data_IF_036074433532
#
_entry.id   IF_036074433532
#
_cell.length_a   1.000
_cell.length_b   1.000
_cell.length_c   1.000
_cell.angle_alpha   90.00
_cell.angle_beta   90.00
_cell.angle_gamma   90.00
#
_symmetry.space_group_name_H-M   'P 1'
#
loop_
_entity.id
_entity.type
_entity.pdbx_description
1 polymer ?
#
# COMPACT_ATOMS: atom_id res chain seq x y z
N UNK A 1 12.62 -12.95 2.17
CA UNK A 1 13.68 -13.10 3.45
C UNK A 1 13.57 -11.81 4.44
N UNK A 2 12.99 -10.46 3.66
CA UNK A 2 13.15 -9.30 5.00
C UNK A 2 12.90 -9.73 6.37
N UNK A 3 11.76 -10.63 6.68
CA UNK A 3 11.20 -10.84 8.52
C UNK A 3 12.05 -11.87 8.42
N UNK A 4 12.58 -12.24 8.24
CA UNK A 4 13.73 -13.50 9.07
C UNK A 4 15.08 -12.30 9.19
N UNK A 5 14.74 -11.55 8.69
CA UNK A 5 15.80 -10.55 9.16
C UNK A 5 15.54 -9.16 9.96
N UNK A 6 14.39 -9.20 9.95
CA UNK A 6 14.00 -8.02 10.99
C UNK A 6 14.29 -8.31 12.74
N UNK A 7 14.71 -7.37 13.77
CA UNK A 7 14.32 -7.24 14.43
C UNK A 7 16.02 -7.31 15.46
N UNK A 8 16.13 -6.76 16.98
CA UNK A 8 17.34 -7.38 17.47
C UNK A 8 18.21 -8.40 17.67
N UNK A 9 17.43 -10.00 17.48
CA UNK A 9 18.04 -10.60 17.14
C UNK A 9 17.23 -11.83 15.96
N UNK A 10 17.71 -11.52 14.33
CA UNK A 10 17.25 -11.89 13.49
C UNK A 10 17.49 -13.46 13.38
N UNK A 11 16.77 -13.96 12.52
CA UNK A 11 16.86 -15.27 12.66
C UNK A 11 17.34 -15.87 11.55
N UNK A 12 17.76 -15.08 10.18
CA UNK A 12 18.69 -15.02 9.18
C UNK A 12 19.50 -13.63 8.81
N UNK A 13 21.12 -13.55 8.42
CA UNK A 13 21.88 -12.79 8.21
C UNK A 13 22.23 -13.16 6.90
N UNK A 14 22.11 -12.34 5.82
CA UNK A 14 21.94 -12.30 4.40
C UNK A 14 23.71 -11.37 4.38
N UNK A 15 24.60 -12.01 3.26
CA UNK A 15 25.80 -11.20 2.92
C UNK A 15 25.89 -11.10 1.11
N UNK A 16 26.28 -10.17 0.68
CA UNK A 16 26.61 -9.98 -0.46
C UNK A 16 28.36 -9.40 -0.78
N UNK A 17 29.36 -10.10 -0.71
CA UNK A 17 30.18 -9.64 -0.91
C UNK A 17 30.97 -9.44 0.19
N UNK A 18 30.67 -10.14 1.30
CA UNK A 18 30.88 -9.41 2.65
C UNK A 18 30.30 -8.46 3.65
N UNK A 19 29.45 -8.08 2.61
CA UNK A 19 28.19 -6.91 3.11
C UNK A 19 26.79 -7.34 3.89
N UNK A 20 27.01 -6.85 5.22
CA UNK A 20 25.72 -7.48 5.56
C UNK A 20 24.24 -6.81 4.80
N UNK A 21 23.50 -7.26 4.15
CA UNK A 21 21.93 -6.56 3.85
C UNK A 21 21.37 -6.28 4.63
N UNK A 22 20.74 -5.56 4.28
CA UNK A 22 19.69 -4.52 4.79
C UNK A 22 18.61 -5.39 5.14
N UNK A 23 17.57 -5.43 5.98
CA UNK A 23 16.21 -6.46 5.51
C UNK A 23 15.49 -4.74 4.53
N UNK A 24 14.74 -4.87 3.68
CA UNK A 24 13.89 -4.39 2.95
C UNK A 24 12.28 -4.07 3.77
N UNK A 25 11.54 -2.75 4.48
CA UNK A 25 10.36 -3.10 4.57
C UNK A 25 9.50 -2.26 3.54
N UNK A 26 8.82 -3.37 2.66
CA UNK A 26 7.78 -2.69 1.65
C UNK A 26 6.14 -1.97 2.29
N UNK A 27 6.10 -2.19 3.37
CA UNK A 27 4.72 -1.44 4.21
C UNK A 27 5.56 -0.50 4.62
N UNK A 28 6.54 -0.05 5.15
CA UNK A 28 6.93 1.48 5.76
C UNK A 28 6.35 1.23 7.24
N UNK A 29 6.32 0.07 8.04
CA UNK A 29 5.61 -0.12 9.23
C UNK A 29 6.05 -0.01 10.28
N UNK A 30 7.33 1.11 9.94
CA UNK A 30 7.87 1.96 11.14
C UNK A 30 7.67 3.39 10.73
N UNK A 31 6.60 3.84 10.02
CA UNK A 31 6.47 4.93 9.63
C UNK A 31 5.02 5.35 10.36
N UNK A 32 4.83 6.75 11.18
CA UNK A 32 3.87 6.73 12.33
C UNK A 32 2.60 7.22 11.23
N UNK A 33 3.29 7.47 9.67
CA UNK A 33 1.83 8.08 9.02
C UNK A 33 1.69 6.66 8.10
N UNK A 34 1.63 5.57 7.96
CA UNK A 34 1.44 4.65 7.89
C UNK A 34 0.19 4.13 8.15
N UNK A 35 -0.90 3.77 7.33
CA UNK A 35 -2.08 3.52 7.44
C UNK A 35 -2.36 2.16 7.26
N UNK A 36 -2.78 1.34 8.35
CA UNK A 36 -3.55 -0.40 8.26
C UNK A 36 -4.49 0.02 8.88
N UNK A 37 -5.69 -1.09 7.58
CA UNK A 37 -6.46 -1.51 7.72
C UNK A 37 -6.81 -2.13 8.83
N UNK A 38 -8.19 -2.62 9.32
CA UNK A 38 -8.90 -3.57 9.82
C UNK A 38 -8.04 -5.01 9.10
N UNK A 39 -7.61 -6.36 9.61
CA UNK A 39 -7.42 -7.46 9.20
C UNK A 39 -8.27 -8.36 8.67
N UNK A 40 -8.66 -8.90 7.77
CA UNK A 40 -9.60 -9.91 7.39
C UNK A 40 -9.14 -10.67 7.26
N UNK A 41 -9.27 -11.66 8.41
CA UNK A 41 -8.93 -13.16 8.38
C UNK A 41 -9.82 -14.34 7.29
N UNK A 42 -9.52 -14.84 6.53
CA UNK A 42 -10.34 -16.22 6.16
C UNK A 42 -10.07 -17.41 6.21
N UNK A 43 -10.98 -17.72 6.95
CA UNK A 43 -10.84 -19.17 7.65
C UNK A 43 -11.28 -20.09 6.39
N UNK A 44 -10.03 -21.02 5.88
CA UNK A 44 -9.90 -22.50 4.96
C UNK A 44 -10.15 -23.26 5.81
N UNK A 45 -10.55 -24.38 4.74
CA UNK A 45 -10.15 -26.10 5.67
C UNK A 45 -9.04 -26.11 6.20
N UNK A 46 -7.70 -25.65 5.92
CA UNK A 46 -6.29 -26.16 5.63
C UNK A 46 -5.43 -24.86 6.63
N UNK A 47 -6.18 -23.98 6.89
CA UNK A 47 -5.38 -23.11 7.87
C UNK A 47 -6.44 -21.65 7.64
N UNK A 48 -5.70 -20.41 8.30
CA UNK A 48 -6.25 -19.26 8.08
C UNK A 48 -5.40 -18.39 7.21
N UNK A 49 -6.29 -17.67 6.12
CA UNK A 49 -5.51 -16.84 5.18
C UNK A 49 -5.49 -15.39 6.11
N UNK A 50 -4.39 -14.57 6.57
CA UNK A 50 -4.36 -13.62 7.04
C UNK A 50 -4.19 -12.56 5.81
N UNK A 51 -5.29 -11.65 6.02
CA UNK A 51 -5.56 -10.47 4.82
C UNK A 51 -4.82 -9.14 5.58
N UNK A 52 -4.53 -8.29 5.06
CA UNK A 52 -4.40 -6.78 5.84
C UNK A 52 -4.29 -6.00 4.40
N UNK A 53 -4.38 -4.76 4.54
CA UNK A 53 -4.46 -3.59 3.42
C UNK A 53 -3.47 -2.56 4.16
N UNK A 54 -2.40 -2.50 3.48
CA UNK A 54 -1.89 -0.89 4.04
C UNK A 54 -1.89 0.32 2.98
N UNK A 55 -1.76 1.56 3.61
CA UNK A 55 -2.02 2.41 3.24
C UNK A 55 -0.37 2.77 3.50
N UNK A 56 0.62 3.27 2.50
CA UNK A 56 2.19 4.34 2.59
C UNK A 56 1.53 5.46 2.75
N UNK A 57 2.69 5.97 3.86
CA UNK A 57 3.01 7.57 3.63
C UNK A 57 2.87 8.11 2.16
N UNK A 58 2.65 9.05 2.05
CA UNK A 58 2.48 10.15 0.75
C UNK A 58 4.16 10.34 0.92
N UNK A 59 4.52 10.80 -0.24
CA UNK A 59 6.34 10.91 -0.03
C UNK A 59 6.58 12.29 0.72
N UNK A 60 5.92 13.42 0.79
CA UNK A 60 6.08 14.40 1.98
C UNK A 60 5.97 14.03 3.53
N UNK A 61 5.80 12.71 4.21
CA UNK A 61 5.79 12.29 4.48
C UNK A 61 6.96 11.25 5.18
N UNK A 62 7.87 11.08 4.40
CA UNK A 62 9.01 10.37 4.48
C UNK A 62 10.21 10.74 3.78
N UNK A 63 11.59 10.30 4.27
CA UNK A 63 12.46 10.83 3.89
C UNK A 63 12.56 10.54 2.55
N UNK A 64 13.41 10.70 1.35
CA UNK A 64 13.74 10.68 0.28
C UNK A 64 14.22 8.88 -0.12
N UNK A 65 15.13 9.02 1.01
CA UNK A 65 15.99 7.47 0.95
C UNK A 65 14.91 6.50 0.99
N UNK A 66 14.00 6.91 2.15
CA UNK A 66 12.64 5.79 2.72
C UNK A 66 11.96 5.50 1.76
N UNK A 67 11.30 6.36 0.86
CA UNK A 67 10.39 6.49 -0.30
C UNK A 67 11.17 5.72 -1.46
N UNK A 68 12.31 5.65 -1.32
CA UNK A 68 13.49 4.93 -2.86
C UNK A 68 13.25 3.65 -2.18
N UNK A 69 13.25 3.52 -1.27
CA UNK A 69 13.63 1.90 -0.65
C UNK A 69 12.39 1.18 -0.42
N UNK A 70 11.59 1.82 0.21
CA UNK A 70 10.45 1.46 0.15
C UNK A 70 9.45 1.64 -1.45
N UNK A 71 9.74 1.96 -2.43
CA UNK A 71 9.42 1.85 -3.86
C UNK A 71 9.99 0.84 -4.63
N UNK A 72 11.23 0.46 -4.06
CA UNK A 72 12.13 -0.43 -4.55
C UNK A 72 12.24 -0.09 -6.19
N UNK A 73 13.18 -0.82 -6.58
CA UNK A 73 13.56 -0.66 -8.21
C UNK A 73 13.18 -0.34 -8.87
N UNK A 74 11.85 -1.05 -8.90
CA UNK A 74 10.93 -0.80 -9.92
C UNK A 74 9.46 1.00 -9.92
N UNK A 75 9.90 1.54 -8.55
CA UNK A 75 9.35 2.54 -7.93
C UNK A 75 7.59 1.89 -7.39
N UNK A 76 7.09 2.87 -6.72
CA UNK A 76 5.43 2.72 -6.28
C UNK A 76 4.62 2.34 -7.00
N UNK A 77 4.68 3.08 -8.56
CA UNK A 77 3.76 2.81 -9.77
C UNK A 77 3.73 0.78 -9.37
N UNK A 78 4.87 0.32 -10.12
CA UNK A 78 4.91 -1.03 -10.66
C UNK A 78 4.96 -1.79 -9.15
N UNK A 79 5.56 -1.17 -7.72
CA UNK A 79 5.66 -2.35 -6.24
C UNK A 79 4.26 -1.95 -5.81
N UNK A 80 3.02 -1.49 -6.69
CA UNK A 80 1.66 -1.76 -5.47
C UNK A 80 0.98 -3.08 -5.86
N UNK A 81 -0.19 -3.28 -5.26
CA UNK A 81 -0.45 -4.56 -4.68
C UNK A 81 -0.79 -5.64 -3.81
N UNK A 82 -0.61 -6.72 -3.87
CA UNK A 82 -0.73 -8.34 -3.60
C UNK A 82 0.94 -8.31 -2.97
N UNK A 83 1.30 -8.61 -1.86
CA UNK A 83 1.90 -9.03 -1.29
C UNK A 83 1.99 -10.33 -0.29
N UNK A 84 2.13 -11.59 -1.14
CA UNK A 84 2.04 -13.08 -0.33
C UNK A 84 3.11 -13.36 0.04
N UNK A 85 2.52 -13.71 1.19
CA UNK A 85 4.12 -14.59 2.04
C UNK A 85 3.32 -16.17 2.56
N UNK A 86 4.29 -17.14 2.53
CA UNK A 86 4.38 -18.00 2.54
C UNK A 86 5.10 -18.12 3.74
N UNK A 87 4.57 -19.06 5.30
CA UNK A 87 4.84 -19.30 6.32
C UNK A 87 5.95 -18.05 6.42
N UNK A 88 5.77 -16.53 6.18
CA UNK A 88 6.82 -15.37 6.33
C UNK A 88 7.47 -15.56 5.55
N UNK A 89 8.03 -16.19 4.29
CA UNK A 89 8.97 -15.72 3.39
C UNK A 89 7.59 -15.18 2.22
N UNK A 90 7.88 -13.87 1.46
CA UNK A 90 7.62 -13.81 0.31
C UNK A 90 7.62 -14.09 -0.58
N UNK A 91 6.84 -14.73 -1.73
CA UNK A 91 6.63 -15.21 -2.69
C UNK A 91 6.23 -14.24 -4.01
N UNK A 92 5.64 -13.54 -3.86
CA UNK A 92 5.08 -12.57 -4.60
C UNK A 92 4.87 -10.99 -3.90
N UNK A 93 5.76 -10.14 -4.49
CA UNK A 93 6.24 -8.81 -4.45
C UNK A 93 5.19 -7.58 -5.35
N UNK A 94 3.97 -7.17 -4.98
CA UNK A 94 3.50 -6.07 -5.75
C UNK A 94 2.43 -7.02 -6.80
N UNK A 95 2.10 -6.24 -7.88
CA UNK A 95 1.26 -6.59 -8.35
C UNK A 95 -0.24 -7.30 -8.17
N UNK A 96 -1.09 -6.81 -8.63
CA UNK A 96 -2.85 -6.86 -8.48
C UNK A 96 -3.26 -8.47 -9.12
N UNK A 97 -2.64 -9.20 -9.67
CA UNK A 97 -2.81 -10.58 -10.09
C UNK A 97 -4.79 -10.73 -10.52
N UNK A 98 -4.67 -9.57 -11.74
CA UNK A 98 -6.01 -8.90 -12.31
C UNK A 98 -6.94 -8.90 -11.49
N UNK A 99 -6.89 -8.49 -10.17
CA UNK A 99 -7.90 -7.72 -9.24
C UNK A 99 -8.29 -6.31 -9.48
N UNK A 100 -7.07 -5.78 -9.64
CA UNK A 100 -7.49 -4.24 -10.37
C UNK A 100 -6.53 -3.68 -11.09
N UNK A 101 -6.33 -2.27 -11.46
CA UNK A 101 -5.65 -2.36 -12.41
C UNK A 101 -4.17 -1.70 -11.52
N UNK A 102 -3.58 -1.51 -11.75
CA UNK A 102 -2.31 -0.30 -11.10
C UNK A 102 -2.09 1.49 -12.05
N UNK A 103 -2.39 2.26 -11.03
CA UNK A 103 -2.88 3.54 -11.06
C UNK A 103 -2.09 4.40 -10.51
N UNK A 104 -1.62 5.65 -10.69
CA UNK A 104 -1.44 6.29 -10.06
C UNK A 104 -2.24 6.52 -8.59
N UNK A 105 -3.45 6.59 -8.66
CA UNK A 105 -4.83 6.88 -7.31
C UNK A 105 -4.23 5.74 -6.43
N UNK A 106 -4.02 4.69 -6.79
CA UNK A 106 -3.26 3.32 -6.10
C UNK A 106 -1.81 2.98 -5.98
N UNK A 107 -0.96 3.55 -6.17
CA UNK A 107 0.02 3.78 -6.13
C UNK A 107 0.76 3.16 -4.96
N UNK A 108 -0.05 3.46 -3.46
CA UNK A 108 0.19 3.79 -2.31
C UNK A 108 -0.33 2.34 -1.43
N UNK A 109 -1.29 1.95 -2.50
CA UNK A 109 -1.93 0.39 -1.42
C UNK A 109 -1.34 -0.53 -1.97
N UNK A 110 -1.21 -1.62 -0.91
CA UNK A 110 -0.44 -2.65 -0.16
C UNK A 110 -1.23 -3.64 0.37
N UNK A 111 -1.40 -4.66 -0.27
CA UNK A 111 -2.30 -5.94 0.44
C UNK A 111 -1.24 -6.94 0.71
N UNK A 112 -0.92 -7.09 2.26
CA UNK A 112 -0.56 -8.42 2.78
C UNK A 112 -1.32 -9.40 2.66
N UNK A 113 -0.75 -10.53 2.20
CA UNK A 113 -1.47 -11.89 2.71
C UNK A 113 -0.65 -12.79 3.29
N UNK A 114 -0.98 -13.24 4.22
CA UNK A 114 -0.35 -14.69 5.05
C UNK A 114 -0.39 -15.86 4.89
N UNK A 115 0.17 -17.01 4.16
CA UNK A 115 -0.77 -18.41 3.78
C UNK A 115 0.03 -19.56 4.43
N UNK A 116 -0.18 -20.34 5.16
CA UNK A 116 0.08 -21.37 5.86
C UNK A 116 0.69 -22.49 4.95
N UNK A 117 2.00 -23.18 4.82
CA UNK A 117 2.26 -23.97 4.13
C UNK A 117 1.59 -24.85 4.13
N UNK A 118 0.33 -25.79 4.81
CA UNK A 118 -0.39 -26.57 4.38
C UNK A 118 -1.30 -26.51 3.33
N UNK A 119 -1.57 -24.97 2.52
CA UNK A 119 -2.44 -24.74 1.53
C UNK A 119 -1.36 -24.32 0.10
N UNK A 120 0.11 -24.95 -0.07
CA UNK A 120 0.89 -24.80 -1.21
C UNK A 120 0.31 -25.60 -2.34
N UNK A 121 -0.60 -26.80 -2.31
CA UNK A 121 -1.32 -27.03 -3.34
C UNK A 121 -2.52 -26.72 -4.03
N UNK A 122 -3.54 -26.01 -2.96
CA UNK A 122 -4.68 -25.09 -3.36
C UNK A 122 -3.95 -24.05 -4.23
N UNK A 123 -2.78 -23.12 -3.39
CA UNK A 123 -2.25 -22.19 -3.68
C UNK A 123 -1.48 -21.83 -5.34
N UNK A 124 -1.31 -23.58 -5.43
CA UNK A 124 -0.23 -24.05 -6.67
C UNK A 124 1.49 -23.11 -6.02
N UNK A 125 1.84 -23.10 -5.44
CA UNK A 125 3.16 -22.37 -5.20
C UNK A 125 3.88 -22.69 -5.59
N UNK A 126 4.99 -21.82 -6.52
CA UNK A 126 6.13 -22.60 -7.28
C UNK A 126 7.47 -21.43 -6.38
N UNK A 127 7.55 -22.03 -5.61
CA UNK A 127 8.50 -21.34 -4.48
C UNK A 127 9.88 -20.70 -5.37
N UNK A 128 10.58 -21.80 -6.59
CA UNK A 128 11.37 -21.40 -7.33
C UNK A 128 11.18 -20.68 -8.46
N UNK A 129 10.07 -20.07 -9.10
CA UNK A 129 9.47 -19.51 -9.99
C UNK A 129 8.99 -18.29 -9.48
N UNK A 130 8.81 -18.46 -8.14
CA UNK A 130 8.34 -17.01 -7.11
C UNK A 130 6.86 -16.32 -7.88
N UNK A 131 6.20 -17.93 -7.72
CA UNK A 131 4.74 -17.88 -8.44
C UNK A 131 4.03 -18.81 -7.68
N UNK A 132 2.60 -17.99 -7.48
CA UNK A 132 0.75 -18.27 -7.01
C UNK A 132 0.15 -18.37 -7.86
N UNK A 133 -1.19 -18.94 -7.34
CA UNK A 133 -2.13 -18.77 -8.58
C UNK A 133 -3.50 -18.89 -6.87
N UNK A 134 -4.16 -17.80 -7.37
CA UNK A 134 -4.99 -17.58 -5.90
C UNK A 134 -6.25 -18.49 -6.22
N UNK A 135 -6.03 -19.49 -5.17
CA UNK A 135 -7.65 -20.62 -5.37
C UNK A 135 -9.14 -19.67 -5.51
N UNK A 136 -10.14 -20.06 -6.09
CA UNK A 136 -11.57 -19.16 -6.66
C UNK A 136 -12.12 -18.18 -5.25
N UNK A 137 -12.02 -19.33 -4.22
CA UNK A 137 -12.72 -18.41 -2.86
C UNK A 137 -11.85 -17.13 -2.81
N UNK A 138 -10.34 -17.65 -2.65
CA UNK A 138 -9.84 -16.57 -2.21
C UNK A 138 -9.30 -14.97 -2.97
N UNK A 139 -9.37 -15.36 -4.45
CA UNK A 139 -9.92 -14.48 -5.26
C UNK A 139 -11.03 -13.52 -4.78
N UNK A 140 -12.12 -14.14 -4.91
CA UNK A 140 -13.45 -13.82 -4.92
C UNK A 140 -13.83 -13.14 -3.31
N UNK A 141 -13.01 -13.43 -2.56
CA UNK A 141 -12.90 -12.14 -1.10
C UNK A 141 -11.98 -11.57 -1.57
N UNK A 142 -10.91 -11.60 -2.15
CA UNK A 142 -10.11 -10.64 -2.04
C UNK A 142 -10.85 -9.82 -3.29
N UNK A 143 -11.75 -9.33 -4.03
CA UNK A 143 -11.73 -8.80 -4.62
C UNK A 143 -12.61 -8.00 -4.09
N UNK A 144 -13.83 -8.57 -3.10
CA UNK A 144 -14.20 -7.85 -2.49
C UNK A 144 -13.47 -6.68 -1.50
N UNK A 145 -12.46 -7.14 -0.65
CA UNK A 145 -11.43 -6.44 0.36
C UNK A 145 -10.65 -5.08 -0.69
N UNK A 146 -10.27 -5.56 -1.38
CA UNK A 146 -9.66 -4.69 -2.68
C UNK A 146 -10.43 -3.83 -3.34
N UNK A 147 -11.38 -3.60 -4.20
CA UNK A 147 -12.51 -2.73 -4.18
C UNK A 147 -12.87 -1.83 -2.96
N UNK A 148 -13.29 -2.22 -1.99
CA UNK A 148 -13.58 -1.25 -0.53
C UNK A 148 -12.23 -0.48 -0.57
N UNK A 149 -10.94 -0.93 -0.33
CA UNK A 149 -9.43 -0.39 0.10
C UNK A 149 -9.34 0.36 -1.12
N UNK A 150 -9.34 0.20 -2.20
CA UNK A 150 -8.96 1.01 -3.37
C UNK A 150 -9.85 2.19 -3.51
N UNK A 151 -11.10 2.12 -3.50
CA UNK A 151 -12.61 2.82 -3.63
C UNK A 151 -12.58 4.08 -2.34
N UNK A 152 -11.55 3.74 -1.37
CA UNK A 152 -11.78 4.56 -0.59
C UNK A 152 -10.40 5.12 -0.30
N UNK A 153 -8.93 4.82 -1.19
CA UNK A 153 -7.89 5.34 -1.11
C UNK A 153 -8.09 6.12 -2.24
N UNK A 154 -8.97 6.11 -3.33
CA UNK A 154 -9.25 7.11 -4.39
C UNK A 154 -10.08 7.92 -4.32
N UNK A 155 -11.13 7.96 -3.08
CA UNK A 155 -11.93 9.10 -2.57
C UNK A 155 -10.86 9.59 -1.61
N UNK A 156 -10.02 9.81 -1.07
CA UNK A 156 -9.55 10.23 -0.28
C UNK A 156 -8.41 10.90 -0.95
N UNK A 157 -7.73 10.69 -2.37
CA UNK A 157 -6.99 11.09 -3.18
C UNK A 157 -7.51 12.17 -3.60
N UNK A 158 -8.94 12.20 -4.27
CA UNK A 158 -9.92 13.52 -4.68
C UNK A 158 -10.02 14.23 -3.63
N UNK A 159 -10.47 14.22 -2.59
CA UNK A 159 -10.65 14.68 -1.65
C UNK A 159 -9.65 16.07 -1.56
N UNK A 160 -8.32 15.62 -1.45
CA UNK A 160 -7.22 16.34 -1.31
C UNK A 160 -6.54 17.33 -2.39
N UNK A 161 -6.75 16.19 -3.45
CA UNK A 161 -6.68 16.84 -4.62
C UNK A 161 -7.55 18.33 -4.72
N UNK A 162 -8.97 18.35 -4.65
CA UNK A 162 -10.04 18.93 -5.18
C UNK A 162 -9.17 20.08 -3.89
N UNK A 163 -9.09 20.25 -2.53
CA UNK A 163 -8.31 21.06 -1.10
C UNK A 163 -7.43 21.85 -1.47
N UNK A 164 -6.27 21.14 -2.47
CA UNK A 164 -5.51 21.85 -2.96
C UNK A 164 -5.61 22.56 -4.18
N UNK A 165 -6.51 22.42 -5.04
CA UNK A 165 -7.03 23.20 -6.42
C UNK A 165 -8.13 24.51 -5.39
N UNK A 166 -8.32 24.30 -4.50
CA UNK A 166 -8.99 25.28 -3.75
C UNK A 166 -8.65 26.40 -3.00
N UNK A 167 -7.52 25.75 -2.32
CA UNK A 167 -6.41 26.61 -1.81
C UNK A 167 -5.38 27.32 -2.84
N UNK A 168 -5.42 26.65 -4.18
CA UNK A 168 -4.90 27.61 -4.79
C UNK A 168 -5.48 28.56 -5.75
N UNK A 169 -6.79 28.43 -6.06
CA UNK A 169 -7.56 29.36 -6.48
C UNK A 169 -7.39 30.65 -5.93
N UNK A 170 -6.55 31.41 -7.02
CA UNK A 170 -6.55 32.90 -6.32
C UNK A 170 -7.84 33.80 -6.70
N UNK A 171 -8.75 33.55 -5.63
CA UNK A 171 -10.09 34.11 -5.87
C UNK A 171 -10.15 35.62 -6.00
N UNK A 172 -10.64 35.72 -7.36
CA UNK A 172 -10.45 37.27 -8.24
C UNK A 172 -11.34 38.04 -7.27
N UNK A 173 -12.22 37.83 -6.15
CA UNK A 173 -13.37 38.50 -5.58
C UNK A 173 -13.06 38.04 -3.95
N UNK A 174 -12.82 38.62 -3.26
CA UNK A 174 -13.06 38.61 -1.73
C UNK A 174 -14.27 39.06 -1.25
N UNK A 175 -14.68 38.07 -0.71
CA UNK A 175 -16.69 38.08 -0.04
C UNK A 175 -16.48 38.76 1.24
N UNK A 176 -16.89 40.01 1.46
CA UNK A 176 -16.86 40.48 2.38
C UNK A 176 -18.62 40.52 3.12
N UNK A 177 -18.41 39.70 4.12
CA UNK A 177 -20.02 39.93 5.08
C UNK A 177 -20.27 40.98 6.16
N UNK A 178 -21.58 41.60 6.08
CA UNK A 178 -22.02 42.43 6.72
C UNK A 178 -23.06 41.58 7.10
N UNK A 179 -23.66 42.45 8.97
CA UNK A 179 -24.77 42.01 9.08
C UNK A 179 -26.15 42.36 8.03
N UNK A 180 -25.61 43.34 7.26
CA UNK A 180 -27.09 43.80 6.35
C UNK A 180 -26.87 43.23 4.86
N UNK A 181 -25.44 43.12 4.54
CA UNK A 181 -24.99 43.30 2.93
C UNK A 181 -23.81 42.22 2.85
N UNK A 182 -23.63 41.57 1.39
CA UNK A 182 -22.51 40.56 1.27
C UNK A 182 -21.94 41.79 0.15
N UNK A 183 -20.51 42.13 0.38
CA UNK A 183 -19.98 42.90 -0.85
C UNK A 183 -18.46 41.52 -1.25
N UNK A 184 -18.63 42.36 -2.48
CA UNK A 184 -17.78 41.67 -3.27
C UNK A 184 -16.60 42.64 -3.87
N UNK A 185 -15.36 42.36 -3.30
CA UNK A 185 -14.34 43.33 -3.81
C UNK A 185 -12.88 42.41 -4.88
N UNK A 186 -12.84 43.44 -5.42
CA UNK A 186 -11.77 42.91 -6.41
C UNK A 186 -10.58 42.99 -5.46
N UNK A 187 -9.83 41.43 -5.87
CA UNK A 187 -8.52 41.17 -5.22
C UNK A 187 -7.31 41.50 -5.89
N UNK A 188 -6.77 42.64 -5.50
CA UNK A 188 -6.24 43.81 -6.56
C UNK A 188 -4.52 43.42 -6.17
N UNK A 189 -4.32 42.06 -5.93
CA UNK A 189 -3.15 41.83 -5.18
C UNK A 189 -2.25 41.03 -6.57
N UNK A 190 -2.80 41.33 -7.65
CA UNK A 190 -2.32 40.98 -8.61
C UNK A 190 -1.63 41.65 -9.76
#
# INVERSE_FOLDING_TARGET
>A
FHRFMEGTRPRLRLFLNDRLLAPIDPFAESNPATQFDQSDDLPLSKGLVGIRCVTLPHHKKMSKAAWEETGGPEGHLKSQGLYIYRAERLIIAGRWLGLTRQTELTKLCRVKIDIPNSMDADWKIDVKKASAQLPPVVRDRLRKVVERFVGTSKRTYRKRGRKLVDEQRDVMWGQIKTDENIIFRPNLGH
#
